data_IF_089011452684
#
_entry.id   IF_089011452684
#
_cell.length_a   1.000
_cell.length_b   1.000
_cell.length_c   1.000
_cell.angle_alpha   90.00
_cell.angle_beta   90.00
_cell.angle_gamma   90.00
#
_symmetry.space_group_name_H-M   'P 1'
#
loop_
_entity.id
_entity.type
_entity.pdbx_description
1 polymer ?
#
# COMPACT_ATOMS: atom_id res chain seq x y z
N UNK A 1 -6.63 1.66 -5.32
CA UNK A 1 -5.34 1.45 -4.83
C UNK A 1 -4.57 0.31 -4.45
N UNK A 2 -5.79 -0.11 -3.68
CA UNK A 2 -5.43 -1.48 -2.56
C UNK A 2 -4.64 -2.60 -3.94
N UNK A 3 -5.04 -2.86 -5.29
CA UNK A 3 -4.77 -3.04 -6.28
C UNK A 3 -2.70 -2.91 -6.38
N UNK A 4 -2.59 -1.75 -6.63
CA UNK A 4 -1.74 -1.27 -6.68
C UNK A 4 -0.31 -1.82 -6.11
N UNK A 5 -1.05 -1.42 -4.94
CA UNK A 5 0.34 -1.82 -3.57
C UNK A 5 0.60 -3.42 -3.49
N UNK A 6 -0.64 -3.94 -4.15
CA UNK A 6 -0.43 -5.77 -4.22
C UNK A 6 0.51 -5.82 -5.61
N UNK A 7 0.24 -5.44 -6.42
CA UNK A 7 1.38 -5.29 -7.35
C UNK A 7 2.28 -5.11 -7.29
N UNK A 8 2.44 -3.50 -6.79
CA UNK A 8 3.97 -3.33 -6.44
C UNK A 8 4.89 -4.43 -5.07
N UNK A 9 4.15 -4.58 -4.62
CA UNK A 9 4.93 -5.71 -3.76
C UNK A 9 5.08 -6.86 -4.06
N UNK A 10 4.64 -7.47 -5.14
CA UNK A 10 4.68 -8.90 -5.79
C UNK A 10 5.95 -8.31 -6.71
N UNK A 11 5.84 -7.09 -7.44
CA UNK A 11 7.00 -6.51 -8.43
C UNK A 11 8.30 -6.85 -7.63
N UNK A 12 8.31 -6.16 -6.62
CA UNK A 12 9.20 -6.14 -5.32
C UNK A 12 10.03 -7.21 -4.55
N UNK A 13 9.00 -8.28 -5.00
CA UNK A 13 9.38 -9.61 -4.33
C UNK A 13 9.07 -9.60 -2.52
N UNK A 14 8.11 -8.77 -1.94
CA UNK A 14 7.58 -8.34 -0.84
C UNK A 14 6.09 -9.27 -0.72
N UNK A 15 5.68 -9.13 0.40
CA UNK A 15 4.62 -9.97 0.75
C UNK A 15 3.79 -8.73 1.68
N UNK A 16 2.00 -8.84 1.87
CA UNK A 16 1.76 -8.10 2.71
C UNK A 16 2.21 -8.32 3.66
N UNK A 17 2.38 -9.63 4.80
CA UNK A 17 3.00 -9.69 5.71
C UNK A 17 3.88 -9.23 6.25
N UNK A 18 5.33 -9.03 5.22
CA UNK A 18 6.13 -7.70 5.19
C UNK A 18 5.95 -6.43 5.68
N UNK A 19 4.96 -6.28 4.67
CA UNK A 19 4.72 -4.55 4.69
C UNK A 19 4.01 -4.32 6.24
N UNK A 20 2.92 -5.34 6.86
CA UNK A 20 2.56 -5.14 7.94
C UNK A 20 3.37 -4.71 8.87
N UNK A 21 4.92 -5.89 8.98
CA UNK A 21 5.69 -5.66 9.95
C UNK A 21 6.51 -4.16 9.55
N UNK A 22 6.49 -3.56 8.64
CA UNK A 22 7.08 -2.29 8.31
C UNK A 22 6.74 -1.18 8.89
N UNK A 23 4.93 -0.90 9.08
CA UNK A 23 4.11 -0.34 9.18
C UNK A 23 3.27 -0.55 10.74
N UNK A 24 4.15 -1.26 11.65
CA UNK A 24 3.26 -2.00 12.63
C UNK A 24 1.60 -1.94 13.08
N UNK A 25 1.45 -2.76 11.85
CA UNK A 25 0.13 -3.36 12.00
C UNK A 25 0.10 -4.34 11.86
N UNK A 26 -1.51 -5.09 11.77
CA UNK A 26 -1.92 -6.28 11.38
C UNK A 26 -1.72 -6.55 9.57
N UNK A 27 -1.75 -8.08 9.05
CA UNK A 27 -2.40 -7.98 7.98
C UNK A 27 -3.53 -8.21 7.55
N UNK A 28 -4.15 -8.53 8.44
CA UNK A 28 -5.61 -8.24 8.08
C UNK A 28 -6.38 -6.70 8.15
N UNK A 29 -5.43 -5.82 8.70
CA UNK A 29 -6.05 -4.80 8.99
C UNK A 29 -5.12 -4.35 7.42
N UNK A 30 -4.41 -4.55 7.04
CA UNK A 30 -4.04 -4.41 5.28
C UNK A 30 -4.71 -4.68 4.69
N UNK A 31 -5.36 -5.73 4.26
CA UNK A 31 -6.55 -6.67 3.69
C UNK A 31 -7.68 -5.66 3.94
N UNK A 32 -8.53 -4.92 4.52
CA UNK A 32 -9.39 -4.54 4.44
C UNK A 32 -8.73 -3.06 3.85
N UNK A 33 -8.05 -2.38 3.91
CA UNK A 33 -7.61 -0.91 3.17
C UNK A 33 -7.06 -1.70 1.91
N UNK A 34 -7.14 -2.67 1.75
CA UNK A 34 -6.79 -2.92 0.14
C UNK A 34 -8.34 -3.04 -0.76
N UNK A 35 -9.67 -3.40 0.29
CA UNK A 35 -10.73 -3.78 -0.37
C UNK A 35 -11.25 -2.23 -0.44
N UNK A 36 -11.07 -1.19 0.22
CA UNK A 36 -11.47 -0.19 0.56
C UNK A 36 -11.25 0.69 -1.06
N UNK A 37 -12.17 1.68 -1.42
CA UNK A 37 -11.93 2.81 -2.45
C UNK A 37 -11.03 3.72 -2.47
N UNK A 38 -10.94 3.97 -1.23
CA UNK A 38 -10.04 5.28 -1.09
C UNK A 38 -8.95 4.49 0.71
N UNK A 39 -7.80 4.95 0.61
CA UNK A 39 -7.05 4.77 1.54
C UNK A 39 -6.83 6.47 2.51
N UNK A 40 -6.46 5.99 3.80
CA UNK A 40 -5.79 7.44 4.43
C UNK A 40 -4.34 7.81 4.16
N UNK A 41 -4.43 9.26 3.71
CA UNK A 41 -3.32 9.76 3.73
C UNK A 41 -1.57 9.16 3.89
N UNK A 42 -1.66 9.30 5.12
CA UNK A 42 -1.02 9.27 5.75
C UNK A 42 -0.41 7.48 6.20
N UNK A 43 -1.30 6.89 6.02
CA UNK A 43 -1.09 5.44 5.58
C UNK A 43 -0.33 4.86 3.91
N UNK A 44 -0.91 5.70 2.92
CA UNK A 44 -0.17 5.90 1.78
C UNK A 44 1.08 6.29 1.53
N UNK A 45 1.14 7.53 2.50
CA UNK A 45 2.87 8.30 2.45
C UNK A 45 3.61 7.28 2.62
N UNK A 46 3.38 6.45 4.07
CA UNK A 46 4.04 5.36 4.67
C UNK A 46 4.32 3.98 3.83
N UNK A 47 3.70 3.68 3.43
CA UNK A 47 3.68 2.55 2.13
C UNK A 47 4.38 3.30 1.71
N UNK A 48 4.21 4.23 0.82
CA UNK A 48 4.79 4.73 -0.43
C UNK A 48 6.48 5.11 -0.25
N UNK A 49 6.97 5.41 1.07
CA UNK A 49 8.19 5.46 1.61
C UNK A 49 8.75 4.12 1.76
N UNK A 50 8.03 2.90 2.02
CA UNK A 50 8.81 1.98 2.23
C UNK A 50 8.89 1.15 1.36
N UNK A 51 7.72 1.14 0.29
CA UNK A 51 8.41 0.69 -1.37
C UNK A 51 8.77 1.46 -2.18
N UNK A 52 9.37 2.39 -1.58
CA UNK A 52 10.06 3.80 -2.84
C UNK A 52 9.68 3.38 -3.78
N UNK A 53 7.94 4.14 -3.95
CA UNK A 53 7.12 4.52 -5.00
C UNK A 53 6.37 5.69 -4.34
N UNK A 54 6.25 6.24 -5.50
CA UNK A 54 4.84 7.41 -5.03
C UNK A 54 3.73 7.09 -5.92
N UNK A 55 3.06 6.36 -4.72
CA UNK A 55 1.50 6.04 -5.09
C UNK A 55 0.88 7.40 -5.36
N UNK A 56 0.91 8.35 -4.58
CA UNK A 56 0.09 9.56 -5.07
C UNK A 56 -0.02 9.82 -6.51
N UNK A 57 1.04 9.61 -7.07
CA UNK A 57 1.05 9.73 -9.03
C UNK A 57 -0.11 9.40 -9.39
N UNK A 58 -0.06 7.90 -9.32
CA UNK A 58 -0.67 6.60 -9.81
C UNK A 58 -2.68 7.09 -9.17
N UNK A 59 -2.39 7.80 -7.83
CA UNK A 59 -4.11 8.42 -7.49
C UNK A 59 -4.36 9.24 -7.87
N UNK A 60 -3.52 10.65 -8.43
CA UNK A 60 -3.72 11.85 -8.98
C UNK A 60 -4.22 11.61 -10.72
N UNK A 61 -3.53 10.67 -11.09
CA UNK A 61 -3.73 10.32 -12.81
C UNK A 61 -4.99 9.95 -13.23
N UNK A 62 -5.54 8.72 -12.18
CA UNK A 62 -6.42 8.06 -12.03
C UNK A 62 -8.06 8.68 -11.17
N UNK A 63 -7.66 9.44 -10.45
CA UNK A 63 -8.77 10.23 -10.30
C UNK A 63 -8.93 11.33 -10.98
#
# INVERSE_FOLDING_TARGET
IGKRIKAKLKEQGRTTVWLASQIPCTPNHLYKVYAKRSINTDLLKRISRILDYNFFEDFIQNG
#
